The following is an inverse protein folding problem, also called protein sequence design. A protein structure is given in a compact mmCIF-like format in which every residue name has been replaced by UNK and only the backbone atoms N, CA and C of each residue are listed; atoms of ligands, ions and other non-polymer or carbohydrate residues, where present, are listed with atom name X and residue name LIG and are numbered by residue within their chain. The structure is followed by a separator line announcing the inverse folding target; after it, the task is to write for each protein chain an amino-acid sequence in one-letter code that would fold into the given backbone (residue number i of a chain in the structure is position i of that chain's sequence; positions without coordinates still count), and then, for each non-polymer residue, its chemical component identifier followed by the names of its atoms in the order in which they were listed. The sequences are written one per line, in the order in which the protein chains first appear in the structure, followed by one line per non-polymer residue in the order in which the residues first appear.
data_IF_749058663577
#
_entry.id   IF_749058663577
#
_cell.length_a   1.000
_cell.length_b   1.000
_cell.length_c   1.000
_cell.angle_alpha   90.00
_cell.angle_beta   90.00
_cell.angle_gamma   90.00
#
_symmetry.space_group_name_H-M   'P 1'
#
loop_
_entity.id
_entity.type
_entity.pdbx_description
1 polymer ?
#
# COMPACT_ATOMS: atom_id res chain seq x y z
N UNK A 1 9.47 -4.28 -7.63
CA UNK A 1 8.90 -3.78 -6.79
C UNK A 1 9.12 -2.48 -6.55
N UNK A 2 10.28 -1.81 -7.45
CA UNK A 2 11.12 -0.54 -7.11
C UNK A 2 9.92 0.13 -7.18
N UNK A 3 8.63 0.49 -8.14
CA UNK A 3 8.14 1.65 -8.18
C UNK A 3 7.25 2.04 -7.21
N UNK A 4 6.43 0.98 -6.45
CA UNK A 4 5.96 0.53 -5.38
C UNK A 4 6.43 1.10 -4.18
N UNK A 5 7.71 0.65 -4.34
CA UNK A 5 8.62 1.70 -3.43
C UNK A 5 8.58 2.95 -2.76
N UNK A 6 9.24 3.51 -4.58
CA UNK A 6 9.53 5.33 -4.57
C UNK A 6 8.26 5.82 -3.82
N UNK A 7 7.04 5.31 -4.75
CA UNK A 7 5.82 5.61 -3.94
C UNK A 7 5.44 6.05 -2.59
N UNK A 8 5.56 4.85 -2.12
CA UNK A 8 5.12 4.56 -0.77
C UNK A 8 6.48 5.73 0.17
N UNK A 9 7.18 5.09 -0.01
CA UNK A 9 8.23 6.33 0.75
C UNK A 9 8.26 7.73 0.55
N UNK A 10 7.77 8.22 -0.78
CA UNK A 10 6.91 9.66 -0.88
C UNK A 10 5.84 10.36 -0.62
N UNK A 11 5.15 9.08 -0.35
CA UNK A 11 3.26 9.48 -0.35
C UNK A 11 3.49 10.25 0.99
N UNK A 12 3.77 9.92 1.92
CA UNK A 12 3.81 10.70 3.22
C UNK A 12 3.39 12.11 3.71
N UNK A 13 4.20 12.76 2.27
CA UNK A 13 4.52 14.47 2.14
C UNK A 13 2.94 14.86 1.32
N UNK A 14 2.43 14.37 0.33
CA UNK A 14 1.46 14.56 -0.43
C UNK A 14 0.05 14.28 0.07
N UNK A 15 0.32 13.78 1.38
CA UNK A 15 -1.03 12.95 1.44
C UNK A 15 -1.68 13.80 3.16
N UNK A 16 -2.40 14.32 3.43
CA UNK A 16 -3.09 14.93 4.13
C UNK A 16 -3.54 14.38 5.33
N UNK A 17 -3.12 14.72 6.82
CA UNK A 17 -3.93 13.35 7.76
C UNK A 17 -4.51 12.49 8.02
N UNK A 18 -4.69 11.62 8.36
CA UNK A 18 -5.90 10.38 7.62
C UNK A 18 -6.13 10.55 6.52
N UNK A 19 -5.39 10.49 4.60
CA UNK A 19 -5.21 10.65 3.81
C UNK A 19 -4.88 9.13 3.45
N UNK A 20 -5.35 8.56 2.78
CA UNK A 20 -4.74 7.21 2.02
C UNK A 20 -4.44 6.76 0.78
N UNK A 21 -3.60 5.92 0.84
CA UNK A 21 -2.59 5.62 -0.25
C UNK A 21 -3.21 3.87 -0.53
N UNK A 22 -4.00 4.01 -2.17
CA UNK A 22 -4.14 2.72 -2.40
C UNK A 22 -3.33 2.46 -3.80
N UNK A 23 -2.85 1.26 -3.47
CA UNK A 23 -1.68 0.67 -4.62
C UNK A 23 -2.60 -0.60 -5.30
N UNK A 24 -2.44 -0.47 -6.46
CA UNK A 24 -2.69 -1.58 -7.29
C UNK A 24 -1.17 -2.60 -7.56
N UNK A 25 -0.76 -3.95 -7.62
CA UNK A 25 -0.16 -4.24 -7.49
C UNK A 25 -0.22 -6.01 -7.98
N UNK A 26 0.83 -6.91 -8.43
CA UNK A 26 1.02 -8.00 -8.20
C UNK A 26 -0.05 -9.24 -7.54
N UNK A 27 -0.35 -10.32 -7.98
CA UNK A 27 -0.90 -11.09 -6.75
C UNK A 27 0.35 -12.10 -5.90
N UNK A 28 0.90 -11.63 -6.20
CA UNK A 28 2.37 -12.53 -5.38
C UNK A 28 3.25 -11.10 -4.60
N UNK A 29 2.74 -9.99 -4.96
CA UNK A 29 3.42 -8.48 -4.05
C UNK A 29 2.68 -8.62 -2.90
N UNK A 30 1.73 -8.72 -2.66
CA UNK A 30 0.78 -7.99 -0.90
C UNK A 30 1.39 -7.81 0.07
N UNK A 31 2.65 -9.26 0.28
CA UNK A 31 3.25 -9.14 1.45
C UNK A 31 4.81 -8.10 1.33
N UNK A 32 5.21 -8.20 0.68
CA UNK A 32 5.84 -6.79 0.17
C UNK A 32 5.43 -5.50 0.55
N UNK A 33 4.07 -5.19 -0.29
CA UNK A 33 3.96 -4.06 0.23
C UNK A 33 3.25 -3.68 0.93
N UNK A 34 2.96 -4.92 1.61
CA UNK A 34 2.07 -4.68 3.47
C UNK A 34 3.37 -3.93 4.25
N UNK A 35 4.61 -4.87 4.20
CA UNK A 35 5.90 -4.35 5.07
C UNK A 35 6.37 -3.12 4.61
N UNK A 36 6.65 -2.57 3.56
CA UNK A 36 6.78 -1.32 2.68
C UNK A 36 5.69 -0.31 3.94
N UNK A 37 4.62 -0.34 3.47
CA UNK A 37 3.24 0.36 3.94
C UNK A 37 3.89 0.21 5.76
N UNK A 38 3.86 -0.89 6.19
CA UNK A 38 4.46 -0.91 7.71
C UNK A 38 5.39 -0.39 7.92
N UNK A 39 6.46 -0.20 6.93
CA UNK A 39 7.85 0.24 7.37
C UNK A 39 8.16 2.03 7.30
N UNK A 40 6.98 2.71 6.62
CA UNK A 40 6.80 3.76 5.83
C UNK A 40 5.82 4.45 6.93
N UNK A 41 5.65 3.64 8.20
CA UNK A 41 4.61 4.33 9.09
C UNK A 41 3.27 4.84 8.65
N UNK A 42 2.55 4.16 7.68
CA UNK A 42 0.75 3.89 7.52
C UNK A 42 0.20 2.76 8.81
N UNK A 43 -0.84 3.29 8.85
CA UNK A 43 -1.71 2.71 9.51
C UNK A 43 -2.92 1.86 9.05
N UNK A 44 -4.08 1.15 9.20
CA UNK A 44 -5.06 1.07 8.60
C UNK A 44 -4.90 -0.13 7.53
N UNK A 45 -3.19 -0.89 7.30
CA UNK A 45 -3.03 -1.44 6.36
C UNK A 45 -3.91 -2.99 6.16
N UNK A 46 -4.32 -3.04 4.46
CA UNK A 46 -5.26 -3.55 4.76
C UNK A 46 -5.04 -4.43 3.07
N UNK A 47 -5.03 -5.79 2.77
CA UNK A 47 -5.18 -6.48 1.49
C UNK A 47 -6.23 -6.92 1.00
N UNK A 48 -6.72 -6.45 -0.25
CA UNK A 48 -8.19 -6.61 -1.00
C UNK A 48 -7.87 -8.01 -1.97
N UNK A 49 -8.69 -8.83 -2.20
CA UNK A 49 -8.56 -9.56 -3.39
C UNK A 49 -9.68 -9.20 -4.30
N UNK A 50 -9.34 -9.43 -5.95
CA UNK A 50 -10.22 -9.09 -6.80
C UNK A 50 -10.75 -10.18 -6.94
N UNK A 51 -11.69 -9.72 -8.22
CA UNK A 51 -13.28 -10.86 -8.40
C UNK A 51 -12.48 -12.35 -8.53
N UNK A 52 -11.43 -12.41 -9.35
CA UNK A 52 -10.47 -13.75 -9.24
C UNK A 52 -9.84 -14.37 -7.98
N UNK A 53 -10.38 -13.65 -7.31
CA UNK A 53 -9.83 -13.86 -5.27
C UNK A 53 -8.22 -14.26 -5.78
N UNK A 54 -7.65 -12.67 -6.57
CA UNK A 54 -5.89 -12.61 -6.46
C UNK A 54 -5.96 -11.54 -6.12
N UNK A 55 -5.10 -11.46 -4.53
CA UNK A 55 -4.48 -10.43 -3.97
C UNK A 55 -4.08 -9.10 -5.28
N UNK A 56 -4.83 -7.75 -4.76
CA UNK A 56 -4.54 -6.83 -6.05
C UNK A 56 -4.59 -5.66 -5.50
N UNK A 57 -5.23 -5.18 -4.68
CA UNK A 57 -5.27 -3.87 -3.74
C UNK A 57 -4.43 -4.05 -2.41
N UNK A 58 -3.47 -3.36 -2.31
CA UNK A 58 -3.36 -2.80 -0.69
C UNK A 58 -3.97 -1.37 -0.64
N UNK A 59 -4.26 -1.16 0.87
CA UNK A 59 -4.53 0.32 0.70
C UNK A 59 -4.30 0.51 2.29
N UNK A 60 -3.70 1.74 2.94
CA UNK A 60 -3.04 2.44 4.07
C UNK A 60 -3.19 3.53 4.35
N UNK A 61 -3.68 4.27 5.55
CA UNK A 61 -3.56 5.66 5.56
C UNK A 61 -2.49 6.30 6.59
N UNK A 62 -1.62 6.93 6.05
CA UNK A 62 -1.38 8.29 6.83
C UNK A 62 -1.89 8.85 8.02
N UNK A 63 -0.98 8.33 9.44
CA UNK A 63 -1.50 8.77 10.82
C UNK A 63 -1.99 10.28 10.70
#
# INVERSE_FOLDING_TARGET
LEAIEQIVAGAGSFLKSGGYLVLEHGHDQAGDVYDLLKTAGFRNIHNQRDYSNLPRLSYAQIP
#
